data_IF_129494945825
#
_entry.id   IF_129494945825
#
_cell.length_a   1.000
_cell.length_b   1.000
_cell.length_c   1.000
_cell.angle_alpha   90.00
_cell.angle_beta   90.00
_cell.angle_gamma   90.00
#
_symmetry.space_group_name_H-M   'P 1'
#
loop_
_entity.id
_entity.type
_entity.pdbx_description
1 polymer ?
#
# COMPACT_ATOMS: atom_id res chain seq x y z
N UNK A 1 16.99 4.60 -10.04
CA UNK A 1 15.82 4.81 -9.04
C UNK A 1 14.55 5.19 -9.82
N UNK A 2 13.44 4.54 -10.00
CA UNK A 2 12.28 5.43 -11.02
C UNK A 2 11.64 6.47 -10.27
N UNK A 3 11.17 7.63 -10.77
CA UNK A 3 10.53 8.89 -10.12
C UNK A 3 9.08 8.24 -9.54
N UNK A 4 8.95 8.86 -8.23
CA UNK A 4 7.86 9.31 -7.52
C UNK A 4 6.81 9.02 -7.92
N UNK A 5 6.15 9.47 -8.78
CA UNK A 5 5.04 9.40 -9.82
C UNK A 5 5.20 7.69 -10.38
N UNK A 6 6.00 7.25 -11.03
CA UNK A 6 6.27 5.54 -11.14
C UNK A 6 5.63 5.06 -10.07
N UNK A 7 6.26 4.93 -9.31
CA UNK A 7 6.39 4.71 -7.93
C UNK A 7 4.84 4.55 -7.62
N UNK A 8 4.31 5.78 -7.49
CA UNK A 8 3.12 5.93 -6.82
C UNK A 8 2.02 4.94 -7.50
N UNK A 9 2.04 5.33 -9.15
CA UNK A 9 1.26 4.40 -10.32
C UNK A 9 1.38 3.18 -10.26
N UNK A 10 2.82 2.16 -9.68
CA UNK A 10 2.86 0.84 -9.63
C UNK A 10 1.96 0.71 -8.69
N UNK A 11 1.96 1.32 -7.34
CA UNK A 11 1.34 0.63 -6.22
C UNK A 11 -0.14 1.01 -6.25
N UNK A 12 -0.68 2.07 -6.72
CA UNK A 12 -2.17 2.35 -6.92
C UNK A 12 -2.62 1.50 -8.00
N UNK A 13 -2.38 0.84 -9.14
CA UNK A 13 -2.73 0.15 -10.02
C UNK A 13 -2.55 -1.62 -9.01
N UNK A 14 -1.57 -1.53 -8.53
CA UNK A 14 -1.62 -3.18 -7.57
C UNK A 14 -3.11 -2.84 -6.74
N UNK A 15 -3.01 -1.40 -6.00
CA UNK A 15 -4.18 -1.63 -5.01
C UNK A 15 -5.65 -1.59 -5.65
N UNK A 16 -5.75 -0.89 -6.82
CA UNK A 16 -7.22 -0.69 -8.00
C UNK A 16 -7.50 -2.00 -8.05
N UNK A 17 -6.62 -3.06 -8.17
CA UNK A 17 -6.80 -4.50 -8.84
C UNK A 17 -7.91 -5.49 -7.21
N UNK A 18 -7.25 -4.84 -6.16
CA UNK A 18 -7.43 -5.55 -5.02
C UNK A 18 -8.74 -5.87 -4.19
N UNK A 19 -9.48 -6.91 -3.57
CA UNK A 19 -10.30 -6.94 -3.31
C UNK A 19 -10.45 -6.13 -1.75
N UNK A 20 -12.26 -6.01 -1.66
CA UNK A 20 -12.66 -5.12 -0.48
C UNK A 20 -11.34 -5.46 0.74
N UNK A 21 -11.62 -7.14 0.79
CA UNK A 21 -11.07 -8.32 1.78
C UNK A 21 -9.75 -7.44 2.07
N UNK A 22 -8.80 -8.11 0.75
CA UNK A 22 -7.35 -7.81 1.09
C UNK A 22 -6.95 -6.39 1.47
N UNK A 23 -7.81 -5.54 0.94
CA UNK A 23 -7.62 -3.89 1.43
C UNK A 23 -8.06 -3.64 3.09
N UNK A 24 -8.64 -4.67 3.22
CA UNK A 24 -8.90 -4.92 4.91
C UNK A 24 -7.75 -5.20 5.77
N UNK A 25 -7.30 -6.32 5.32
CA UNK A 25 -6.00 -6.76 5.44
C UNK A 25 -4.75 -6.22 5.59
N UNK A 26 -4.30 -5.83 4.44
CA UNK A 26 -3.65 -4.80 4.32
C UNK A 26 -3.81 -3.32 5.02
N UNK A 27 -4.81 -2.67 5.54
CA UNK A 27 -5.31 -1.35 6.63
C UNK A 27 -4.57 -2.25 8.40
N UNK A 28 -4.65 -3.65 8.30
CA UNK A 28 -5.09 -4.06 9.60
C UNK A 28 -3.44 -3.93 10.10
N UNK A 29 -2.93 -4.76 8.52
CA UNK A 29 -1.11 -4.78 9.11
C UNK A 29 -0.55 -3.59 8.86
N UNK A 30 -0.62 -2.57 8.10
CA UNK A 30 -0.41 -1.20 8.24
C UNK A 30 -0.38 -0.49 9.50
N UNK A 31 -1.66 -0.54 10.40
CA UNK A 31 -1.80 -0.06 11.94
C UNK A 31 -1.39 -0.89 12.67
N UNK A 32 -1.10 -2.28 12.66
CA UNK A 32 -0.06 -3.29 13.64
C UNK A 32 1.54 -2.70 13.59
N UNK A 33 1.56 -2.40 12.33
CA UNK A 33 3.33 -1.69 11.77
C UNK A 33 3.47 -0.50 12.72
N UNK A 34 2.19 0.40 12.24
CA UNK A 34 2.39 1.99 12.65
C UNK A 34 2.44 1.67 14.27
N UNK A 35 1.68 0.66 15.05
CA UNK A 35 1.87 1.26 16.78
C UNK A 35 3.14 0.24 17.03
N UNK A 36 3.63 -0.84 16.30
CA UNK A 36 4.70 -1.70 17.19
C UNK A 36 5.89 -1.45 16.32
N UNK A 37 5.83 -0.90 15.23
CA UNK A 37 7.40 -0.90 14.40
C UNK A 37 8.00 -1.74 14.11
N UNK A 38 7.42 -2.66 14.46
CA UNK A 38 7.07 -4.33 13.70
C UNK A 38 6.81 -4.93 12.12
N UNK A 39 6.88 -5.21 11.09
CA UNK A 39 6.74 -5.84 10.39
C UNK A 39 6.58 -7.36 10.12
N UNK A 40 5.53 -7.53 10.74
CA UNK A 40 4.98 -8.99 10.78
C UNK A 40 4.89 -9.62 9.15
N UNK A 41 5.74 -10.99 8.73
CA UNK A 41 5.03 -11.55 7.30
C UNK A 41 3.34 -11.57 7.26
N UNK A 42 3.02 -11.32 5.86
CA UNK A 42 1.67 -11.20 5.33
C UNK A 42 1.91 -10.60 4.23
N UNK A 43 0.50 -10.03 3.45
CA UNK A 43 0.48 -9.18 2.48
C UNK A 43 1.47 -7.90 2.39
N UNK A 44 1.07 -6.75 3.39
CA UNK A 44 2.02 -5.86 3.54
C UNK A 44 3.56 -6.24 3.03
N UNK A 45 4.25 -7.23 3.81
CA UNK A 45 5.47 -7.46 3.36
C UNK A 45 5.93 -8.17 2.28
N UNK A 46 4.65 -9.06 1.70
CA UNK A 46 5.29 -9.69 0.45
C UNK A 46 4.27 -8.37 -0.98
N UNK A 47 3.84 -6.93 -0.53
CA UNK A 47 3.37 -5.84 -1.22
C UNK A 47 4.94 -5.12 -1.56
N UNK A 48 5.28 -4.78 -0.50
CA UNK A 48 6.90 -4.18 0.00
C UNK A 48 7.97 -4.90 -0.64
N UNK A 49 7.81 -5.98 -0.70
CA UNK A 49 9.00 -6.81 -1.32
C UNK A 49 8.66 -6.88 -2.87
N UNK A 50 7.51 -6.98 -2.92
CA UNK A 50 7.21 -6.91 -4.95
C UNK A 50 7.53 -5.70 -5.23
N UNK A 51 7.17 -4.10 -4.63
CA UNK A 51 7.51 -3.19 -4.83
C UNK A 51 9.63 -2.99 -5.26
N UNK A 52 10.21 -3.49 -4.09
CA UNK A 52 11.48 -3.60 -3.50
C UNK A 52 12.20 -3.75 -4.96
N UNK A 53 11.38 -4.90 -5.54
CA UNK A 53 11.96 -5.99 -6.61
C UNK A 53 11.55 -5.70 -7.80
N UNK A 54 10.72 -5.15 -8.16
CA UNK A 54 10.33 -4.66 -9.07
C UNK A 54 10.46 -2.66 -9.78
N UNK A 55 10.04 -2.42 -8.84
CA UNK A 55 10.64 -0.91 -8.82
C UNK A 55 11.42 -0.02 -8.66
N UNK A 56 11.89 -0.24 -7.37
CA UNK A 56 12.83 0.97 -6.65
C UNK A 56 13.39 0.07 -5.58
N UNK A 57 14.36 0.44 -4.88
CA UNK A 57 15.60 -0.30 -3.68
C UNK A 57 15.10 1.60 -3.05
N UNK A 58 13.96 1.29 -2.47
CA UNK A 58 13.82 2.92 -2.01
C UNK A 58 14.00 2.16 -0.45
N UNK A 59 14.65 2.72 0.87
CA UNK A 59 14.17 2.70 2.16
C UNK A 59 12.97 2.30 2.57
N UNK A 60 13.51 1.00 3.07
CA UNK A 60 12.22 0.75 3.78
C UNK A 60 11.51 1.42 4.44
N UNK A 61 11.81 2.33 5.66
CA UNK A 61 10.71 3.58 5.94
C UNK A 61 9.74 4.37 4.71
N UNK A 62 10.72 4.62 3.60
CA UNK A 62 9.99 5.38 2.74
C UNK A 62 9.10 4.74 2.02
N UNK A 63 9.09 3.47 1.80
CA UNK A 63 8.49 2.30 1.21
C UNK A 63 7.14 2.40 1.62
N UNK A 64 6.94 2.03 2.89
CA UNK A 64 6.39 1.78 4.34
C UNK A 64 5.23 2.84 4.01
N UNK A 65 5.53 4.43 3.69
CA UNK A 65 5.01 5.18 4.16
C UNK A 65 4.07 5.92 2.59
N UNK A 66 4.90 5.46 1.87
CA UNK A 66 3.89 5.12 0.30
C UNK A 66 3.17 4.40 0.27
N UNK A 67 3.11 3.42 0.45
CA UNK A 67 1.88 2.34 0.89
C UNK A 67 0.82 2.73 1.78
N UNK A 68 1.33 3.16 2.74
CA UNK A 68 0.21 3.58 3.52
C UNK A 68 -0.21 4.40 2.94
N UNK A 69 0.00 5.73 2.29
CA UNK A 69 -0.58 7.12 1.68
C UNK A 69 -1.27 6.30 0.25
N UNK A 70 -0.98 5.19 -0.33
CA UNK A 70 -2.05 4.85 -1.44
C UNK A 70 -3.04 3.85 -1.14
N UNK A 71 -2.70 2.93 0.17
CA UNK A 71 -3.91 2.41 0.83
C UNK A 71 -4.89 3.02 0.72
N UNK A 72 -4.50 4.58 2.03
CA UNK A 72 -5.56 5.70 2.63
C UNK A 72 -6.13 5.88 1.40
N UNK A 73 -6.14 6.40 0.31
CA UNK A 73 -6.45 7.04 -0.67
C UNK A 73 -7.45 5.79 -1.65
N UNK A 74 -6.96 4.71 -1.63
CA UNK A 74 -7.75 3.98 -2.54
C UNK A 74 -8.85 3.46 -1.99
N UNK A 75 -9.04 3.38 -0.18
CA UNK A 75 -9.96 3.22 0.53
C UNK A 75 -10.84 4.62 0.36
N UNK A 76 -10.51 5.43 0.49
CA UNK A 76 -10.92 6.80 0.85
C UNK A 76 -11.49 6.80 -0.97
N UNK A 77 -11.24 6.78 -1.89
CA UNK A 77 -11.88 6.71 -3.14
C UNK A 77 -12.92 5.72 -3.06
N UNK A 78 -12.83 4.52 -2.91
CA UNK A 78 -13.93 3.44 -3.04
C UNK A 78 -15.34 3.93 -2.14
N UNK A 79 -14.40 4.49 -1.25
CA UNK A 79 -15.69 5.31 0.08
C UNK A 79 -16.83 6.07 -0.78
N UNK A 80 -15.81 7.54 -1.63
CA UNK A 80 -16.58 8.08 -2.02
C UNK A 80 -17.41 7.68 -3.13
N UNK A 81 -16.86 6.70 -3.56
CA UNK A 81 -17.75 6.48 -4.96
C UNK A 81 -18.91 5.63 -4.60
N UNK A 82 -18.80 4.97 -3.65
CA UNK A 82 -20.19 4.31 -2.63
C UNK A 82 -21.03 4.83 -2.55
N UNK A 83 -20.58 6.54 -1.85
CA UNK A 83 -21.66 7.94 -1.56
C UNK A 83 -22.54 8.19 -2.54
N UNK A 84 -22.11 8.24 -3.80
CA UNK A 84 -22.44 9.42 -5.15
C UNK A 84 -21.87 8.44 -6.24
N UNK A 85 -21.91 7.18 -6.39
CA UNK A 85 -22.25 6.42 -7.66
C UNK A 85 -22.74 5.01 -6.86
#
# INVERSE_FOLDING_TARGET
MKPIEQRKNWIGQKLADMSKDMLSSLFVEITNFRNTGILKGGNLRNLEKEFSDNVSHTPYGDCMRLIEDEVLYEMSRRYYNSLFF
#
